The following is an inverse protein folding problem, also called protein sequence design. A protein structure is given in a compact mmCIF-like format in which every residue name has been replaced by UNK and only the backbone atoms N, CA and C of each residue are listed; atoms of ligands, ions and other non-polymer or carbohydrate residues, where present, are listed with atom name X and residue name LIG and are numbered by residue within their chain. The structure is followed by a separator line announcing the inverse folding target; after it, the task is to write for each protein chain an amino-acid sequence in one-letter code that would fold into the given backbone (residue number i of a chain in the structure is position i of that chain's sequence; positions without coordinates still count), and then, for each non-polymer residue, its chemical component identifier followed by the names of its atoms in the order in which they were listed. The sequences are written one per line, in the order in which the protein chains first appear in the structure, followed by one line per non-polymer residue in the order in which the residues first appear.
data_IF_358819230766
#
_entry.id   IF_358819230766
#
_cell.length_a   1.000
_cell.length_b   1.000
_cell.length_c   1.000
_cell.angle_alpha   90.00
_cell.angle_beta   90.00
_cell.angle_gamma   90.00
#
_symmetry.space_group_name_H-M   'P 1'
#
loop_
_entity.id
_entity.type
_entity.pdbx_description
1 polymer ?
#
# COMPACT_ATOMS: atom_id res chain seq x y z
N UNK A 1 -23.91 -4.16 5.45
CA UNK A 1 -24.70 -4.97 4.21
C UNK A 1 -24.59 -6.45 4.25
N UNK A 2 -23.38 -6.75 5.50
CA UNK A 2 -23.60 -7.95 5.81
C UNK A 2 -23.47 -8.42 7.81
N UNK A 3 -23.60 -7.30 8.40
CA UNK A 3 -24.63 -7.45 9.32
C UNK A 3 -25.79 -8.72 9.63
N UNK A 4 -26.19 -8.50 8.25
CA UNK A 4 -27.74 -9.57 8.60
C UNK A 4 -27.57 -11.26 7.73
N UNK A 5 -26.55 -11.51 6.76
CA UNK A 5 -26.22 -12.57 6.34
C UNK A 5 -25.53 -13.77 7.18
N UNK A 6 -25.74 -14.65 7.17
CA UNK A 6 -25.09 -16.29 7.92
C UNK A 6 -24.05 -16.74 6.75
N UNK A 7 -23.61 -15.67 6.39
CA UNK A 7 -22.05 -15.34 5.68
C UNK A 7 -20.82 -15.67 6.52
N UNK A 8 -20.86 -14.69 7.75
CA UNK A 8 -19.66 -14.96 8.64
C UNK A 8 -19.17 -16.20 8.85
N UNK A 9 -20.17 -17.30 8.51
CA UNK A 9 -19.58 -19.12 9.24
C UNK A 9 -18.58 -19.43 7.97
N UNK A 10 -18.62 -18.54 6.59
CA UNK A 10 -17.77 -19.00 4.88
C UNK A 10 -16.55 -18.47 5.35
N UNK A 11 -15.31 -18.10 5.64
CA UNK A 11 -14.86 -16.62 5.75
C UNK A 11 -14.18 -16.78 4.00
N UNK A 12 -14.29 -17.77 3.47
CA UNK A 12 -14.20 -17.90 2.02
C UNK A 12 -14.66 -17.25 0.88
N UNK A 13 -16.04 -17.13 1.53
CA UNK A 13 -17.60 -16.34 0.43
C UNK A 13 -17.36 -15.11 1.05
N UNK A 14 -16.87 -14.44 2.21
CA UNK A 14 -16.94 -13.32 2.71
C UNK A 14 -15.70 -12.54 1.81
N UNK A 15 -14.21 -13.48 1.98
CA UNK A 15 -12.91 -12.43 0.80
C UNK A 15 -13.63 -12.82 -0.43
N UNK A 16 -14.38 -13.60 -1.53
CA UNK A 16 -14.56 -13.82 -2.45
C UNK A 16 -15.70 -12.56 -2.79
N UNK A 17 -16.61 -12.45 -2.35
CA UNK A 17 -17.58 -11.06 -2.37
C UNK A 17 -17.13 -9.78 -1.61
N UNK A 18 -15.92 -9.57 -1.32
CA UNK A 18 -15.18 -8.24 -1.19
C UNK A 18 -14.15 -8.03 -2.29
N UNK A 19 -13.74 -9.03 -2.66
CA UNK A 19 -12.92 -9.09 -4.13
C UNK A 19 -13.94 -8.52 -5.32
N UNK A 20 -15.11 -9.44 -5.17
CA UNK A 20 -16.04 -8.92 -6.77
C UNK A 20 -16.52 -7.68 -6.24
N UNK A 21 -16.76 -6.98 -5.23
CA UNK A 21 -17.27 -5.78 -4.93
C UNK A 21 -16.29 -4.73 -5.33
N UNK A 22 -15.57 -5.14 -5.21
CA UNK A 22 -13.38 -4.29 -5.65
C UNK A 22 -13.78 -4.46 -6.93
N UNK A 23 -14.02 -5.37 -7.80
CA UNK A 23 -14.04 -5.85 -9.39
C UNK A 23 -15.05 -5.17 -10.11
N UNK A 24 -16.23 -4.68 -9.87
CA UNK A 24 -17.03 -3.77 -9.62
C UNK A 24 -17.41 -3.04 -9.50
N UNK A 25 -16.61 -2.18 -8.50
CA UNK A 25 -16.13 -1.09 -8.61
C UNK A 25 -15.23 -0.36 -9.58
N UNK A 26 -14.35 -1.29 -10.07
CA UNK A 26 -13.41 -1.07 -11.27
C UNK A 26 -14.34 -1.06 -12.45
N UNK A 27 -15.34 -1.71 -12.86
CA UNK A 27 -16.02 -1.99 -14.14
C UNK A 27 -16.82 -1.11 -14.33
N UNK A 28 -17.43 -0.32 -13.31
CA UNK A 28 -18.38 1.21 -12.56
C UNK A 28 -17.78 2.05 -13.42
N UNK A 29 -16.18 2.68 -12.65
CA UNK A 29 -15.25 3.88 -13.10
C UNK A 29 -14.79 3.73 -14.40
N UNK A 30 -14.43 2.43 -14.81
CA UNK A 30 -14.22 2.38 -16.64
C UNK A 30 -15.48 2.85 -17.10
N UNK A 31 -16.26 2.37 -17.13
CA UNK A 31 -17.71 2.78 -17.91
C UNK A 31 -17.96 3.90 -17.62
N UNK A 32 -17.73 5.01 -16.41
CA UNK A 32 -17.60 6.42 -16.15
C UNK A 32 -16.38 7.08 -16.77
N UNK A 33 -15.95 6.11 -17.66
CA UNK A 33 -14.50 7.00 -18.27
C UNK A 33 -13.68 7.86 -17.39
N UNK A 34 -13.51 6.77 -16.11
CA UNK A 34 -12.90 7.40 -14.71
C UNK A 34 -11.06 6.52 -14.53
N UNK A 35 -10.41 6.74 -13.63
CA UNK A 35 -9.49 5.86 -13.35
C UNK A 35 -10.29 4.34 -12.59
N UNK A 36 -9.99 3.63 -13.20
CA UNK A 36 -10.38 2.39 -12.34
C UNK A 36 -9.73 1.99 -11.12
N UNK A 37 -8.43 2.10 -10.88
CA UNK A 37 -7.59 1.63 -10.58
C UNK A 37 -7.62 2.47 -9.00
N UNK A 38 -8.23 3.82 -8.84
CA UNK A 38 -8.58 4.85 -8.01
C UNK A 38 -9.52 4.25 -7.50
N UNK A 39 -10.53 4.27 -7.96
CA UNK A 39 -11.79 3.58 -7.70
C UNK A 39 -11.79 2.24 -7.13
N UNK A 40 -10.95 1.32 -6.90
CA UNK A 40 -10.91 0.12 -6.21
C UNK A 40 -10.28 0.66 -5.04
N UNK A 41 -8.97 1.62 -5.01
CA UNK A 41 -8.27 1.68 -4.08
C UNK A 41 -9.09 2.77 -3.10
N UNK A 42 -9.71 3.24 -3.32
CA UNK A 42 -10.81 4.11 -2.31
C UNK A 42 -11.89 3.08 -2.18
N UNK A 43 -12.53 2.21 -2.35
CA UNK A 43 -13.24 1.13 -2.42
C UNK A 43 -12.96 0.43 -1.10
N UNK A 44 -11.45 -0.24 -1.53
CA UNK A 44 -10.65 -1.06 -0.45
C UNK A 44 -10.21 -0.22 0.80
N UNK A 45 -10.18 0.93 0.83
CA UNK A 45 -10.01 1.76 2.00
C UNK A 45 -11.39 1.82 2.88
N UNK A 46 -12.34 1.92 2.18
CA UNK A 46 -13.38 2.23 2.64
C UNK A 46 -13.78 0.75 3.48
N UNK A 47 -13.77 -0.51 2.40
CA UNK A 47 -14.14 -1.43 2.88
C UNK A 47 -13.42 -1.64 4.18
N UNK A 48 -11.79 -1.57 4.19
CA UNK A 48 -10.83 -1.77 5.43
C UNK A 48 -11.42 -1.11 7.07
N UNK A 49 -12.02 0.40 6.34
CA UNK A 49 -12.14 0.99 7.33
C UNK A 49 -14.16 0.15 8.09
N UNK A 50 -14.61 0.51 7.96
CA UNK A 50 -16.32 -0.06 7.71
C UNK A 50 -16.05 -1.64 7.99
N UNK A 51 -15.52 -2.10 6.99
CA UNK A 51 -15.25 -3.65 7.66
C UNK A 51 -14.69 -4.33 8.80
N UNK A 52 -13.43 -3.62 9.21
CA UNK A 52 -12.74 -3.85 10.51
C UNK A 52 -13.10 -3.60 12.23
N UNK A 53 -14.21 -2.68 11.95
CA UNK A 53 -15.86 -2.71 13.41
C UNK A 53 -16.60 -3.96 13.44
N UNK A 54 -16.80 -4.06 12.04
CA UNK A 54 -18.08 -5.19 11.88
C UNK A 54 -17.72 -6.49 11.38
N UNK A 55 -16.37 -6.98 11.27
CA UNK A 55 -15.81 -8.43 10.88
C UNK A 55 -15.34 -9.14 12.30
N UNK A 56 -15.49 -10.57 11.84
CA UNK A 56 -14.77 -11.55 12.94
C UNK A 56 -13.22 -11.43 13.41
N UNK A 57 -12.32 -11.67 13.81
CA UNK A 57 -10.70 -11.64 14.66
C UNK A 57 -10.45 -12.51 13.45
N UNK A 58 -11.27 -13.52 13.25
CA UNK A 58 -10.47 -15.01 12.24
C UNK A 58 -10.11 -14.58 10.76
N UNK A 59 -11.72 -13.47 10.21
CA UNK A 59 -11.59 -13.30 9.14
C UNK A 59 -10.72 -12.14 9.08
N UNK A 60 -10.47 -11.44 9.64
CA UNK A 60 -8.69 -10.39 9.70
C UNK A 60 -7.64 -10.89 9.40
N UNK A 61 -7.66 -12.50 10.02
CA UNK A 61 -6.22 -12.39 10.04
C UNK A 61 -6.00 -13.13 8.59
N UNK A 62 -7.23 -13.80 8.20
CA UNK A 62 -7.04 -14.65 6.75
C UNK A 62 -6.59 -13.90 5.73
N UNK A 63 -7.91 -12.63 5.65
CA UNK A 63 -7.45 -11.75 4.77
C UNK A 63 -5.77 -11.04 4.85
N UNK A 64 -5.49 -10.41 6.31
CA UNK A 64 -4.03 -10.30 6.23
C UNK A 64 -3.13 -11.37 5.47
N UNK A 65 -3.18 -12.72 6.05
CA UNK A 65 -2.43 -14.02 5.21
C UNK A 65 -2.28 -13.89 3.38
N UNK A 66 -3.64 -13.37 3.21
CA UNK A 66 -4.01 -13.51 1.78
C UNK A 66 -3.09 -12.22 1.14
N UNK A 67 -2.95 -10.98 1.74
CA UNK A 67 -2.45 -10.20 1.33
C UNK A 67 -0.72 -9.93 1.47
N UNK A 68 -0.21 -10.77 2.32
CA UNK A 68 0.95 -11.26 2.22
C UNK A 68 1.35 -12.24 1.42
N UNK A 69 0.29 -13.31 1.43
CA UNK A 69 1.00 -14.43 0.17
C UNK A 69 0.64 -13.68 -1.40
N UNK A 70 -0.46 -12.47 -1.40
CA UNK A 70 -0.45 -11.76 -2.47
C UNK A 70 0.78 -10.82 -2.64
N UNK A 71 1.28 -9.96 -1.89
CA UNK A 71 2.61 -8.84 -1.86
C UNK A 71 4.13 -9.84 -2.07
N UNK A 72 3.84 -11.39 -1.36
CA UNK A 72 5.17 -12.24 -1.91
C UNK A 72 5.19 -12.66 -3.89
N UNK A 73 4.05 -13.11 -3.70
CA UNK A 73 4.24 -13.30 -5.21
C UNK A 73 3.78 -12.52 -6.04
N UNK A 74 3.42 -11.19 -6.21
CA UNK A 74 3.86 -9.68 -6.83
C UNK A 74 4.87 -9.52 -6.83
N UNK A 75 5.83 -9.53 -5.76
CA UNK A 75 7.26 -9.37 -5.67
C UNK A 75 7.98 -10.46 -6.33
N UNK A 76 7.75 -11.74 -6.42
CA UNK A 76 8.33 -12.57 -7.18
C UNK A 76 8.03 -12.06 -8.88
N UNK A 77 7.09 -11.96 -9.18
CA UNK A 77 6.72 -11.11 -10.43
C UNK A 77 7.40 -10.34 -11.18
N UNK A 78 7.24 -9.08 -10.28
CA UNK A 78 8.24 -7.77 -10.87
C UNK A 78 9.52 -8.37 -10.83
N UNK A 79 10.04 -9.06 -9.99
CA UNK A 79 11.50 -9.53 -10.15
C UNK A 79 12.24 -9.99 -11.07
N UNK A 80 11.15 -11.35 -11.52
CA UNK A 80 11.15 -11.98 -12.72
C UNK A 80 11.25 -11.16 -14.02
N UNK A 81 10.01 -10.50 -14.11
CA UNK A 81 9.86 -9.18 -14.89
C UNK A 81 11.14 -8.35 -15.41
N UNK A 82 11.25 -7.73 -14.55
CA UNK A 82 13.10 -6.52 -14.18
C UNK A 82 14.05 -7.69 -14.95
N UNK A 83 13.99 -8.86 -14.53
CA UNK A 83 14.84 -10.02 -14.80
C UNK A 83 14.95 -10.43 -16.63
N UNK A 84 13.97 -10.57 -16.81
CA UNK A 84 13.32 -11.02 -18.24
C UNK A 84 13.90 -9.61 -18.82
N UNK A 85 13.64 -8.46 -19.05
CA UNK A 85 13.60 -7.32 -19.36
C UNK A 85 15.33 -6.86 -20.11
N UNK A 86 15.88 -7.39 -18.76
CA UNK A 86 17.41 -7.07 -18.80
C UNK A 86 17.98 -8.05 -19.97
N UNK A 87 17.39 -9.14 -20.05
CA UNK A 87 18.07 -9.93 -21.08
C UNK A 87 17.16 -9.87 -22.56
N UNK A 88 16.47 -9.34 -22.29
CA UNK A 88 15.68 -9.10 -23.64
C UNK A 88 16.28 -7.79 -24.83
N UNK A 89 16.62 -7.25 -24.12
CA UNK A 89 17.26 -5.99 -24.73
C UNK A 89 18.65 -5.65 -25.03
N UNK A 90 18.99 -6.33 -26.04
CA UNK A 90 21.21 -6.43 -26.50
C UNK A 90 21.22 -5.11 -27.33
N UNK A 91 20.34 -4.03 -26.82
CA UNK A 91 20.57 -2.83 -27.48
C UNK A 91 20.82 -1.88 -26.39
N UNK A 92 21.00 -2.29 -25.16
CA UNK A 92 21.10 -1.00 -24.24
C UNK A 92 22.34 -0.49 -24.05
N UNK A 93 22.44 0.82 -24.58
CA UNK A 93 23.45 1.16 -24.25
C UNK A 93 23.99 1.68 -22.69
N UNK A 94 24.64 0.74 -22.33
CA UNK A 94 25.16 0.29 -20.84
C UNK A 94 25.53 1.62 -20.19
N UNK A 95 24.99 2.75 -20.25
CA UNK A 95 25.88 4.02 -19.60
C UNK A 95 25.47 3.93 -18.01
N UNK A 96 26.03 3.67 -17.37
CA UNK A 96 26.34 3.38 -15.43
C UNK A 96 26.18 4.81 -15.02
N UNK A 97 26.01 6.18 -16.18
CA UNK A 97 25.70 7.16 -15.41
C UNK A 97 24.03 7.15 -14.94
N UNK A 98 22.91 6.37 -16.02
CA UNK A 98 21.80 6.05 -15.98
C UNK A 98 21.24 5.76 -14.54
N UNK A 99 22.17 5.00 -14.62
CA UNK A 99 21.76 3.56 -13.24
C UNK A 99 22.16 4.63 -11.69
N UNK A 100 22.93 5.19 -11.89
CA UNK A 100 23.37 6.33 -10.62
C UNK A 100 22.38 7.38 -10.43
N UNK A 101 21.87 7.85 -11.94
CA UNK A 101 20.91 9.06 -11.78
C UNK A 101 19.14 9.10 -11.38
N UNK A 102 19.49 7.69 -11.49
CA UNK A 102 17.79 6.79 -11.04
C UNK A 102 17.89 6.57 -9.21
N UNK A 103 19.29 6.27 -9.07
CA UNK A 103 19.50 5.63 -7.73
C UNK A 103 19.41 7.31 -6.78
N UNK A 104 19.92 8.17 -7.57
CA UNK A 104 19.95 9.42 -6.77
C UNK A 104 18.54 10.18 -6.81
N UNK A 105 17.77 9.95 -8.21
CA UNK A 105 16.72 10.50 -8.27
C UNK A 105 15.79 9.87 -7.56
N UNK A 106 16.17 8.28 -6.99
CA UNK A 106 14.57 7.78 -6.25
C UNK A 106 14.80 8.32 -5.00
N UNK A 107 16.04 8.19 -4.16
CA UNK A 107 16.56 9.22 -3.29
C UNK A 107 16.11 10.25 -2.96
N UNK A 108 16.29 11.37 -3.53
CA UNK A 108 15.85 12.57 -3.80
C UNK A 108 14.53 13.04 -3.63
N UNK A 109 13.59 12.39 -4.63
CA UNK A 109 12.06 12.08 -4.93
C UNK A 109 11.53 11.47 -3.77
N UNK A 110 11.90 10.47 -2.66
CA UNK A 110 11.71 10.09 -1.37
C UNK A 110 11.37 11.23 -0.58
N UNK A 111 12.75 12.16 -0.84
CA UNK A 111 13.01 12.77 0.68
C UNK A 111 12.21 14.23 0.17
N UNK A 112 11.76 14.93 -1.34
CA UNK A 112 11.01 15.91 -1.82
C UNK A 112 9.72 15.61 -1.23
N UNK A 113 9.28 13.92 -1.40
CA UNK A 113 7.77 13.76 -1.13
C UNK A 113 7.57 14.20 0.75
N UNK A 114 8.23 13.55 1.43
CA UNK A 114 8.58 13.35 2.72
C UNK A 114 8.54 15.01 3.67
N UNK A 115 9.66 15.49 3.22
CA UNK A 115 9.93 16.59 4.09
C UNK A 115 8.61 17.82 3.46
N UNK A 116 8.22 18.16 2.48
CA UNK A 116 6.75 19.17 2.11
C UNK A 116 5.66 18.50 3.03
N UNK A 117 5.18 17.36 3.33
CA UNK A 117 4.41 16.56 3.61
C UNK A 117 4.79 16.99 5.25
N UNK A 118 5.63 16.78 5.94
CA UNK A 118 5.87 16.87 6.38
C UNK A 118 5.93 18.42 7.52
N UNK A 119 6.36 19.43 6.65
CA UNK A 119 6.41 20.88 6.57
C UNK A 119 4.66 21.38 6.41
N UNK A 120 3.90 20.79 6.02
CA UNK A 120 2.30 21.17 5.91
C UNK A 120 1.21 20.72 6.90
N UNK A 121 2.19 19.58 7.64
CA UNK A 121 1.46 18.65 8.85
C UNK A 121 1.68 19.49 9.97
N UNK A 122 3.22 20.26 10.02
CA UNK A 122 3.55 21.40 10.74
C UNK A 122 2.82 22.36 11.10
N UNK A 123 2.03 22.98 9.87
CA UNK A 123 1.49 24.02 9.91
C UNK A 123 0.06 23.76 10.57
N UNK A 124 -0.41 22.76 10.54
CA UNK A 124 -1.74 22.51 11.02
C UNK A 124 -1.65 21.78 12.87
N UNK A 125 -0.40 21.73 13.12
CA UNK A 125 -0.60 20.67 14.89
C UNK A 125 0.66 21.31 15.44
N UNK A 126 0.00 22.05 16.54
CA UNK A 126 0.86 21.82 17.85
C UNK A 126 0.72 20.44 19.15
N UNK A 127 1.68 19.94 19.08
CA UNK A 127 2.76 20.08 19.24
C UNK A 127 3.83 20.01 17.97
N UNK A 128 4.85 20.52 17.48
CA UNK A 128 5.89 20.05 16.46
C UNK A 128 6.83 18.72 16.10
N UNK A 129 6.93 18.08 15.01
CA UNK A 129 7.03 17.15 14.85
C UNK A 129 8.75 17.26 14.54
N UNK A 130 9.44 16.51 15.39
CA UNK A 130 11.03 16.96 16.09
C UNK A 130 11.70 16.43 14.26
N UNK A 131 12.41 17.46 13.76
CA UNK A 131 13.62 16.51 12.61
C UNK A 131 13.97 15.42 12.56
N UNK A 132 14.36 14.83 13.77
CA UNK A 132 14.81 13.53 14.50
C UNK A 132 13.96 12.44 13.90
N UNK A 133 12.34 12.56 13.76
CA UNK A 133 11.52 11.95 13.48
C UNK A 133 11.29 11.52 12.01
N UNK A 134 11.63 12.53 10.81
CA UNK A 134 11.27 12.88 9.99
C UNK A 134 12.51 12.24 9.21
N UNK A 135 13.66 12.45 9.59
CA UNK A 135 14.94 11.94 9.25
C UNK A 135 14.68 9.95 9.66
N UNK A 136 14.44 9.82 10.48
CA UNK A 136 14.01 8.53 11.14
C UNK A 136 12.72 7.34 10.01
N UNK A 137 12.16 8.50 9.81
CA UNK A 137 10.87 8.02 8.37
C UNK A 137 11.44 8.11 7.13
N UNK A 138 12.84 8.70 6.76
CA UNK A 138 13.74 8.63 5.64
C UNK A 138 14.03 7.30 5.53
N UNK A 139 15.09 7.05 6.56
CA UNK A 139 15.76 5.75 6.70
C UNK A 139 14.93 4.26 7.19
N UNK A 140 13.78 4.49 7.39
CA UNK A 140 13.17 3.27 7.53
C UNK A 140 12.31 2.68 6.27
N UNK A 141 12.60 3.25 5.56
CA UNK A 141 12.50 2.40 3.64
C UNK A 141 13.59 1.46 3.85
N UNK A 142 14.68 0.53 4.58
CA UNK A 142 15.40 -0.08 4.46
C UNK A 142 15.51 -1.20 5.25
N UNK A 143 14.63 -1.09 6.34
CA UNK A 143 14.30 -2.36 7.53
C UNK A 143 13.26 -2.36 7.85
N UNK A 144 12.22 -2.87 7.07
CA UNK A 144 10.42 -3.01 7.83
C UNK A 144 10.42 -4.27 8.32
N UNK A 145 11.42 -4.89 9.05
CA UNK A 145 11.08 -6.33 9.36
C UNK A 145 11.33 -6.51 10.33
N UNK A 146 11.75 -5.53 10.82
CA UNK A 146 11.48 -5.42 12.67
C UNK A 146 11.32 -4.23 13.55
N UNK A 147 10.63 -3.95 12.94
CA UNK A 147 9.47 -2.50 14.02
C UNK A 147 7.73 -2.50 13.50
N UNK A 148 7.38 -3.88 13.99
CA UNK A 148 6.27 -3.92 14.69
C UNK A 148 6.61 -3.03 16.16
N UNK A 149 6.58 -2.01 16.53
CA UNK A 149 6.02 -1.56 17.29
C UNK A 149 4.53 -0.84 17.51
N UNK A 150 3.76 -1.68 17.61
CA UNK A 150 2.03 -0.90 17.77
C UNK A 150 1.19 0.02 18.72
N UNK A 151 2.43 0.40 19.63
CA UNK A 151 2.50 1.82 20.26
C UNK A 151 1.99 2.91 19.86
N UNK A 152 2.41 3.55 18.67
CA UNK A 152 2.35 4.83 18.11
C UNK A 152 1.20 5.24 17.40
N UNK A 153 0.87 4.22 16.47
CA UNK A 153 -0.35 4.21 15.91
C UNK A 153 -1.29 4.72 16.39
N UNK A 154 -2.05 4.56 17.73
CA UNK A 154 -2.97 4.58 18.41
C UNK A 154 -3.24 5.94 18.84
N UNK A 155 -1.85 6.81 18.65
CA UNK A 155 -1.94 8.05 19.56
C UNK A 155 -2.15 9.67 18.02
N UNK A 156 -2.36 8.95 17.05
CA UNK A 156 -2.37 9.98 15.89
C UNK A 156 -3.94 9.38 15.40
N UNK A 157 -4.63 8.55 15.60
CA UNK A 157 -6.12 8.56 15.43
C UNK A 157 -7.32 8.45 16.42
N UNK A 158 -6.75 8.58 18.01
CA UNK A 158 -7.04 9.52 18.87
C UNK A 158 -6.89 11.03 18.97
#
# INVERSE_FOLDING_TARGET
MTKFTHVRDWPLLESALFVLMSYAAFLIAEVCELTGVVAVLFCGICQAHYTYNNLSADSRNRTKQLFELLNFLAENFIFTYIGVSMFTFPKHHFDPWFIIAGFITSTLGRAVNIYPLSFLLNLGRKPPIPINFQHMLFFSGKNTHSQTQPDKINQIIC
#
